data_IF_820872201673
#
_entry.id   IF_820872201673
#
_cell.length_a   1.000
_cell.length_b   1.000
_cell.length_c   1.000
_cell.angle_alpha   90.00
_cell.angle_beta   90.00
_cell.angle_gamma   90.00
#
_symmetry.space_group_name_H-M   'P 1'
#
loop_
_entity.id
_entity.type
_entity.pdbx_description
1 polymer ?
#
# COMPACT_ATOMS: atom_id res chain seq x y z
N UNK A 1 -21.12 -44.45 5.93
CA UNK A 1 -21.59 -43.12 6.99
C UNK A 1 -20.72 -43.89 8.57
N UNK A 2 -20.98 -45.13 8.96
CA UNK A 2 -20.27 -45.40 10.28
C UNK A 2 -18.74 -44.70 10.48
N UNK A 3 -17.82 -44.78 9.03
CA UNK A 3 -16.21 -44.28 9.17
C UNK A 3 -16.22 -42.78 9.37
N UNK A 4 -17.12 -42.09 8.94
CA UNK A 4 -17.15 -40.62 9.22
C UNK A 4 -17.09 -40.05 10.58
N UNK A 5 -17.99 -40.87 11.24
CA UNK A 5 -18.16 -40.49 12.85
C UNK A 5 -16.81 -40.64 13.57
N UNK A 6 -15.89 -41.97 13.24
CA UNK A 6 -14.76 -42.09 13.82
C UNK A 6 -13.86 -41.07 13.29
N UNK A 7 -13.81 -39.83 12.04
CA UNK A 7 -13.26 -39.18 12.11
C UNK A 7 -13.12 -37.69 13.29
N UNK A 8 -14.29 -37.76 13.92
CA UNK A 8 -14.25 -36.51 15.06
C UNK A 8 -13.78 -36.86 16.39
N UNK A 9 -13.64 -38.30 16.68
CA UNK A 9 -13.66 -38.65 17.74
C UNK A 9 -11.96 -39.11 18.17
N UNK A 10 -11.13 -39.02 17.18
CA UNK A 10 -9.74 -39.69 17.52
C UNK A 10 -8.27 -39.15 16.45
N UNK A 11 -7.27 -38.73 17.71
CA UNK A 11 -6.31 -37.84 17.18
C UNK A 11 -5.79 -38.81 16.12
N UNK A 12 -5.79 -40.11 16.08
CA UNK A 12 -5.01 -40.67 15.35
C UNK A 12 -5.94 -41.23 13.82
N UNK A 13 -6.21 -39.97 13.14
CA UNK A 13 -6.67 -39.83 11.70
C UNK A 13 -6.25 -41.11 10.41
N UNK A 14 -5.15 -41.32 10.92
CA UNK A 14 -3.72 -41.76 9.94
C UNK A 14 -4.56 -43.04 9.48
N UNK A 15 -4.77 -44.13 10.71
CA UNK A 15 -5.04 -45.64 10.47
C UNK A 15 -6.41 -45.61 9.89
N UNK A 16 -7.36 -44.95 9.95
CA UNK A 16 -8.93 -44.89 9.47
C UNK A 16 -8.93 -43.82 7.51
N UNK A 17 -7.68 -43.63 7.40
CA UNK A 17 -7.77 -43.21 5.80
C UNK A 17 -7.03 -44.20 5.37
N UNK A 18 -6.26 -44.78 5.91
CA UNK A 18 -5.50 -46.33 5.40
C UNK A 18 -6.64 -46.92 4.45
N UNK A 19 -7.14 -47.42 5.50
CA UNK A 19 -8.43 -48.36 4.81
C UNK A 19 -9.40 -47.97 4.36
N UNK A 20 -9.19 -46.73 3.87
CA UNK A 20 -10.58 -45.98 2.89
C UNK A 20 -9.65 -46.45 1.69
N UNK A 21 -8.33 -45.65 1.73
CA UNK A 21 -7.54 -45.29 0.63
C UNK A 21 -7.46 -46.83 -0.14
N UNK A 22 -7.25 -47.98 0.51
CA UNK A 22 -7.56 -49.54 -0.12
C UNK A 22 -8.65 -49.72 -0.91
N UNK A 23 -10.02 -49.40 -0.64
CA UNK A 23 -11.39 -49.61 -1.72
C UNK A 23 -11.38 -48.49 -2.79
N UNK A 24 -10.56 -47.25 -2.27
CA UNK A 24 -11.22 -45.87 -3.73
C UNK A 24 -9.58 -46.01 -4.80
N UNK A 25 -8.93 -46.72 -4.95
CA UNK A 25 -7.95 -47.14 -6.01
C UNK A 25 -8.04 -46.25 -7.60
N UNK A 26 -9.48 -46.51 -7.78
CA UNK A 26 -9.46 -46.66 -9.24
C UNK A 26 -9.95 -44.89 -10.21
N UNK A 27 -10.22 -43.56 -8.77
CA UNK A 27 -10.65 -43.00 -9.40
C UNK A 27 -10.33 -41.53 -8.83
N UNK A 28 -8.47 -41.41 -9.48
CA UNK A 28 -8.01 -39.57 -8.74
C UNK A 28 -8.32 -38.76 -9.35
N UNK A 29 -9.77 -38.49 -10.45
CA UNK A 29 -10.06 -37.07 -10.59
C UNK A 29 -11.16 -36.65 -9.57
N UNK A 30 -11.84 -37.34 -8.41
CA UNK A 30 -12.94 -36.80 -7.67
C UNK A 30 -12.59 -35.96 -6.52
N UNK A 31 -12.60 -35.10 -6.30
CA UNK A 31 -12.54 -34.59 -4.83
C UNK A 31 -11.96 -35.08 -3.74
N UNK A 32 -13.06 -35.60 -3.19
CA UNK A 32 -13.15 -36.36 -1.48
C UNK A 32 -11.97 -37.41 -2.05
N UNK A 33 -11.89 -38.00 -3.18
CA UNK A 33 -11.00 -39.15 -3.18
C UNK A 33 -9.19 -38.76 -3.37
N UNK A 34 -9.06 -37.45 -3.89
CA UNK A 34 -8.41 -36.43 -3.54
C UNK A 34 -8.05 -35.86 -1.91
N UNK A 35 -8.77 -35.59 -1.52
CA UNK A 35 -8.28 -35.41 -0.19
C UNK A 35 -8.64 -36.33 0.53
N UNK A 36 -8.72 -37.81 0.81
CA UNK A 36 -8.46 -38.62 1.23
C UNK A 36 -7.10 -39.27 1.16
N UNK A 37 -6.61 -39.01 -0.23
CA UNK A 37 -5.44 -39.99 -0.59
C UNK A 37 -4.30 -38.62 0.07
N UNK A 38 -4.60 -37.70 0.39
CA UNK A 38 -3.58 -36.30 1.22
C UNK A 38 -3.49 -36.57 2.96
N UNK A 39 -4.30 -37.78 2.93
CA UNK A 39 -3.94 -37.50 4.36
C UNK A 39 -3.19 -38.96 5.37
N UNK A 40 -2.76 -39.64 3.98
CA UNK A 40 -2.16 -40.80 4.79
C UNK A 40 -0.51 -40.15 4.72
N UNK A 41 -0.43 -39.36 3.74
CA UNK A 41 1.18 -38.80 3.84
C UNK A 41 1.73 -38.17 4.39
N UNK A 42 2.53 -38.00 4.94
CA UNK A 42 4.10 -37.63 5.75
C UNK A 42 3.87 -36.43 5.87
N UNK A 43 3.32 -35.34 4.85
CA UNK A 43 2.98 -34.00 4.73
C UNK A 43 1.63 -33.48 4.82
N UNK A 44 0.96 -34.45 5.20
CA UNK A 44 -0.84 -34.02 5.08
C UNK A 44 -1.45 -32.80 4.98
N UNK A 45 -0.74 -32.19 5.91
CA UNK A 45 -1.00 -30.49 6.40
C UNK A 45 -0.42 -29.69 4.88
N UNK A 46 0.68 -29.87 4.68
CA UNK A 46 1.34 -29.42 3.66
C UNK A 46 0.31 -29.92 2.26
N UNK A 47 0.22 -31.06 1.78
CA UNK A 47 -0.65 -31.16 0.50
C UNK A 47 -1.76 -30.56 0.63
N UNK A 48 -2.85 -30.99 1.96
CA UNK A 48 -3.52 -30.23 2.00
C UNK A 48 -3.98 -28.73 1.52
N UNK A 49 -2.83 -28.32 1.86
CA UNK A 49 -2.96 -26.68 2.00
C UNK A 49 -2.52 -26.24 0.31
N UNK A 50 -2.16 -27.09 -0.67
CA UNK A 50 -1.66 -27.10 -1.65
C UNK A 50 -2.59 -28.02 -2.83
N UNK A 51 -3.42 -28.52 -2.37
CA UNK A 51 -4.54 -29.07 -3.19
C UNK A 51 -6.07 -27.55 -2.95
N UNK A 52 -5.69 -27.13 -1.49
CA UNK A 52 -6.71 -26.26 -1.22
C UNK A 52 -6.37 -24.70 -2.26
N UNK A 53 -4.84 -24.21 -2.52
CA UNK A 53 -4.43 -23.30 -3.93
C UNK A 53 -4.90 -23.89 -5.08
N UNK A 54 -4.40 -25.13 -5.30
CA UNK A 54 -5.24 -25.49 -6.54
C UNK A 54 -6.66 -25.16 -6.77
N UNK A 55 -7.82 -25.39 -6.01
CA UNK A 55 -9.17 -25.16 -5.78
C UNK A 55 -9.36 -23.62 -5.73
N UNK A 56 -8.22 -22.62 -5.46
CA UNK A 56 -8.64 -21.88 -4.42
C UNK A 56 -9.74 -21.66 -3.78
N UNK A 57 -9.55 -22.20 -3.01
CA UNK A 57 -10.78 -22.60 -1.90
C UNK A 57 -10.06 -22.94 -0.20
N UNK A 58 -10.52 -22.26 0.82
CA UNK A 58 -9.61 -22.56 1.92
C UNK A 58 -10.00 -24.15 2.05
N UNK A 59 -9.07 -24.60 3.29
CA UNK A 59 -8.61 -26.28 3.65
C UNK A 59 -10.19 -26.44 4.47
N UNK A 60 -10.57 -25.28 4.82
CA UNK A 60 -12.00 -25.96 5.41
C UNK A 60 -13.68 -25.67 4.02
N UNK A 61 -13.11 -24.92 3.76
CA UNK A 61 -14.14 -24.45 2.42
C UNK A 61 -14.11 -25.67 1.33
N UNK A 62 -12.82 -25.86 1.54
CA UNK A 62 -12.27 -27.74 0.12
C UNK A 62 -12.57 -28.58 0.64
N UNK A 63 -13.00 -29.00 2.35
CA UNK A 63 -13.39 -30.30 3.07
C UNK A 63 -14.86 -29.99 3.11
N UNK A 64 -15.27 -29.11 2.57
CA UNK A 64 -17.00 -28.94 2.87
C UNK A 64 -17.19 -28.85 1.50
N UNK A 65 -16.89 -28.52 0.69
CA UNK A 65 -17.24 -28.95 -1.06
C UNK A 65 -16.99 -30.73 -1.20
N UNK A 66 -16.06 -30.82 -0.66
CA UNK A 66 -16.27 -32.84 -0.52
C UNK A 66 -17.21 -33.72 0.34
N UNK A 67 -17.79 -32.78 1.18
CA UNK A 67 -18.86 -33.23 2.14
C UNK A 67 -18.24 -33.98 3.38
N UNK A 68 -16.81 -33.69 3.61
CA UNK A 68 -15.72 -33.74 4.69
C UNK A 68 -16.43 -32.53 6.15
N UNK A 69 -15.66 -33.69 7.12
CA UNK A 69 -15.58 -32.98 8.20
C UNK A 69 -14.39 -31.83 8.36
N UNK A 70 -15.23 -30.27 8.78
CA UNK A 70 -14.14 -29.12 8.10
C UNK A 70 -13.49 -28.38 9.15
N UNK A 71 -14.42 -28.87 10.40
CA UNK A 71 -13.56 -28.90 11.84
C UNK A 71 -12.51 -29.90 12.71
N UNK A 72 -11.30 -30.11 11.62
CA UNK A 72 -10.43 -31.20 12.13
C UNK A 72 -9.23 -31.00 11.84
N UNK A 73 -8.21 -31.46 13.19
CA UNK A 73 -7.14 -29.96 13.75
C UNK A 73 -5.86 -30.34 12.03
N UNK A 74 -6.37 -30.94 11.08
CA UNK A 74 -5.17 -30.90 9.68
C UNK A 74 -5.52 -30.34 9.23
N UNK A 75 -6.94 -29.22 9.33
CA UNK A 75 -6.89 -28.15 8.65
C UNK A 75 -6.42 -27.24 9.37
N UNK A 76 -6.19 -26.78 10.57
CA UNK A 76 -5.50 -25.80 11.46
C UNK A 76 -3.82 -26.05 10.86
N UNK A 77 -3.47 -27.14 11.08
CA UNK A 77 -1.91 -27.37 10.80
C UNK A 77 -1.61 -27.01 8.84
N UNK A 78 -3.07 -27.54 8.26
CA UNK A 78 -2.80 -26.95 6.95
C UNK A 78 -2.82 -25.36 6.59
N UNK A 79 -3.34 -24.71 7.08
CA UNK A 79 -3.40 -23.12 7.54
C UNK A 79 -2.36 -22.80 7.82
N UNK A 80 -1.12 -23.23 8.64
CA UNK A 80 0.22 -22.62 8.79
C UNK A 80 1.13 -22.89 7.33
N UNK A 81 0.43 -23.32 6.58
CA UNK A 81 1.45 -23.46 5.20
C UNK A 81 1.20 -22.58 4.04
N UNK A 82 -0.17 -22.24 4.23
CA UNK A 82 -1.36 -21.43 2.83
C UNK A 82 0.05 -19.77 3.08
N UNK A 83 0.77 -19.26 3.27
CA UNK A 83 1.58 -18.21 3.23
C UNK A 83 3.10 -19.00 2.48
N UNK A 84 3.44 -19.43 3.08
CA UNK A 84 4.70 -20.07 1.78
C UNK A 84 4.53 -20.74 0.63
N UNK A 85 2.52 -21.18 0.44
CA UNK A 85 2.25 -21.65 -0.62
C UNK A 85 1.70 -20.47 -1.65
N UNK A 86 1.46 -19.45 -1.01
CA UNK A 86 1.50 -18.03 -2.00
C UNK A 86 2.53 -17.90 -2.30
N UNK A 87 3.29 -17.39 -1.47
CA UNK A 87 4.91 -16.89 -1.94
C UNK A 87 5.45 -17.64 -3.03
N UNK A 88 5.10 -19.05 -2.97
CA UNK A 88 6.00 -19.98 -3.63
C UNK A 88 5.52 -20.16 -5.21
N UNK A 89 4.41 -19.63 -5.47
CA UNK A 89 3.53 -19.84 -6.30
C UNK A 89 3.71 -18.46 -7.33
N UNK A 90 4.40 -17.31 -6.13
CA UNK A 90 4.23 -15.91 -7.11
C UNK A 90 2.98 -14.96 -7.80
N UNK A 91 1.87 -16.15 -8.23
CA UNK A 91 1.05 -15.54 -9.08
C UNK A 91 0.08 -15.00 -7.42
N UNK A 92 0.26 -13.37 -8.08
CA UNK A 92 -0.66 -12.51 -7.36
C UNK A 92 -2.33 -12.11 -7.92
N UNK A 93 -2.62 -13.32 -8.93
CA UNK A 93 -4.05 -12.92 -9.86
C UNK A 93 -4.91 -12.50 -8.30
N UNK A 94 -6.14 -12.21 -8.87
CA UNK A 94 -7.48 -11.58 -8.29
C UNK A 94 -7.60 -12.93 -7.10
N UNK A 95 -8.21 -14.26 -7.91
CA UNK A 95 -8.20 -15.24 -7.08
C UNK A 95 -7.03 -15.70 -5.61
N UNK A 96 -5.85 -15.64 -6.03
CA UNK A 96 -4.80 -15.60 -5.29
C UNK A 96 -5.14 -15.17 -3.73
N UNK A 97 -4.96 -13.80 -4.61
CA UNK A 97 -5.67 -12.93 -3.22
C UNK A 97 -6.32 -13.21 -2.73
N UNK A 98 -7.65 -12.93 -3.19
CA UNK A 98 -8.83 -13.63 -2.00
C UNK A 98 -8.70 -14.66 -1.64
N UNK A 99 -8.38 -15.94 -2.09
CA UNK A 99 -8.16 -17.24 -1.46
C UNK A 99 -6.90 -17.11 -0.10
N UNK A 100 -6.02 -16.47 -0.06
CA UNK A 100 -5.07 -15.92 1.20
C UNK A 100 -5.86 -15.31 1.85
N UNK A 101 -6.51 -14.43 1.58
CA UNK A 101 -7.30 -13.18 2.49
C UNK A 101 -8.90 -13.82 3.18
N UNK A 102 -8.83 -15.04 2.77
CA UNK A 102 -9.83 -15.58 3.48
C UNK A 102 -9.02 -17.05 4.36
N UNK A 103 -7.66 -17.79 3.87
CA UNK A 103 -7.54 -18.57 4.93
C UNK A 103 -6.92 -17.63 6.21
N UNK A 104 -6.21 -16.60 5.80
CA UNK A 104 -5.79 -16.06 7.02
C UNK A 104 -6.86 -15.37 8.08
N UNK A 105 -7.95 -14.67 7.69
CA UNK A 105 -9.46 -14.78 8.18
C UNK A 105 -9.59 -16.01 8.87
N UNK A 106 -9.83 -16.82 8.42
CA UNK A 106 -9.71 -18.25 9.26
C UNK A 106 -8.75 -18.46 10.61
N UNK A 107 -7.55 -18.10 10.31
CA UNK A 107 -6.71 -18.16 11.53
C UNK A 107 -6.76 -17.92 12.85
N UNK A 108 -6.79 -18.65 13.72
CA UNK A 108 -6.26 -18.04 14.95
C UNK A 108 -5.14 -17.05 15.50
N UNK A 109 -5.36 -15.90 15.97
CA UNK A 109 -5.01 -14.80 15.97
C UNK A 109 -3.43 -14.87 15.83
N UNK A 110 -2.63 -15.70 16.83
CA UNK A 110 -1.45 -15.91 16.91
C UNK A 110 -1.19 -16.76 15.54
N UNK A 111 -1.97 -17.84 14.57
CA UNK A 111 -1.39 -18.22 13.71
C UNK A 111 -1.20 -17.27 12.67
N UNK A 112 -2.09 -16.37 12.59
CA UNK A 112 -2.12 -15.10 11.97
C UNK A 112 -1.23 -14.26 11.60
N UNK A 113 -1.23 -13.84 12.94
CA UNK A 113 0.35 -13.02 13.41
C UNK A 113 1.52 -13.71 12.33
N UNK A 114 1.99 -14.86 12.77
CA UNK A 114 3.11 -15.52 12.06
C UNK A 114 3.06 -15.35 10.69
N UNK A 115 1.68 -15.82 10.32
CA UNK A 115 1.72 -15.92 8.74
C UNK A 115 2.05 -14.78 7.80
N UNK A 116 1.21 -13.33 8.87
CA UNK A 116 1.27 -12.07 8.01
C UNK A 116 2.99 -11.57 7.96
N UNK A 117 3.51 -12.11 9.30
CA UNK A 117 4.81 -11.82 9.73
C UNK A 117 5.99 -12.43 8.48
N UNK A 118 5.61 -13.72 8.22
CA UNK A 118 6.14 -14.34 7.19
C UNK A 118 5.81 -13.47 5.77
N UNK A 119 4.89 -13.83 5.48
CA UNK A 119 4.03 -13.25 4.46
C UNK A 119 5.36 -11.78 3.59
N UNK A 120 4.80 -10.78 5.24
CA UNK A 120 5.83 -9.25 4.71
C UNK A 120 7.42 -9.22 4.43
N UNK A 121 7.94 -10.14 5.59
CA UNK A 121 9.32 -10.61 4.72
C UNK A 121 9.68 -11.38 3.45
N UNK A 122 9.06 -12.46 2.73
CA UNK A 122 9.32 -13.42 1.85
C UNK A 122 8.88 -12.40 0.69
N UNK A 123 7.95 -11.89 0.65
CA UNK A 123 7.62 -11.20 -0.35
C UNK A 123 8.39 -9.82 -0.84
N UNK A 124 9.85 -10.01 -1.68
CA UNK A 124 10.36 -9.23 -2.79
C UNK A 124 9.58 -8.13 -3.43
N UNK A 125 9.40 -8.56 -4.38
CA UNK A 125 8.37 -7.78 -5.21
C UNK A 125 7.77 -6.91 -4.53
N UNK A 126 7.60 -5.37 -5.88
CA UNK A 126 6.20 -4.69 -5.68
C UNK A 126 4.88 -5.17 -5.06
N UNK A 127 5.09 -4.66 -3.71
CA UNK A 127 3.72 -4.68 -3.20
C UNK A 127 2.17 -4.53 -4.00
N UNK A 128 2.38 -3.31 -4.44
CA UNK A 128 1.17 -2.76 -5.36
C UNK A 128 1.31 -3.64 -6.69
N UNK A 129 1.75 -4.07 -6.94
CA UNK A 129 1.97 -4.99 -8.39
C UNK A 129 0.57 -6.50 -8.12
N UNK A 130 0.22 -6.45 -9.83
CA UNK A 130 -0.77 -6.83 -9.40
C UNK A 130 -1.88 -6.85 -9.01
N UNK A 131 -3.06 -7.67 -7.85
CA UNK A 131 -4.34 -8.03 -7.12
C UNK A 131 -3.42 -7.57 -5.46
N UNK A 132 -2.19 -6.99 -5.75
CA UNK A 132 -1.88 -7.16 -3.97
C UNK A 132 -2.22 -6.24 -3.53
N UNK A 133 -2.54 -4.57 -4.48
CA UNK A 133 -3.87 -4.14 -3.61
C UNK A 133 -4.16 -3.91 -2.53
N UNK A 134 -5.23 -5.04 -2.73
CA UNK A 134 -6.43 -4.92 -1.92
C UNK A 134 -5.92 -5.82 -0.39
N UNK A 135 -4.78 -6.61 -0.34
CA UNK A 135 -3.84 -7.64 0.49
C UNK A 135 -3.18 -6.17 0.73
N UNK A 136 -2.75 -5.18 0.74
CA UNK A 136 -2.17 -4.20 1.66
C UNK A 136 -3.45 -3.40 2.16
N UNK A 137 -4.12 -2.89 1.59
CA UNK A 137 -5.39 -2.67 2.49
C UNK A 137 -6.19 -3.30 3.32
N UNK A 138 -6.29 -4.70 3.55
CA UNK A 138 -6.43 -5.57 4.28
C UNK A 138 -4.80 -5.04 5.54
N UNK A 139 -3.90 -5.62 5.43
CA UNK A 139 -3.51 -5.50 6.19
C UNK A 139 -3.08 -4.04 6.86
N UNK A 140 -2.92 -3.26 6.14
CA UNK A 140 -3.76 -1.53 6.40
C UNK A 140 -4.47 -2.02 7.89
N UNK A 141 -6.23 -2.14 7.48
CA UNK A 141 -6.60 -1.83 8.13
C UNK A 141 -6.69 -2.88 9.52
N UNK A 142 -5.86 -4.16 8.95
CA UNK A 142 -6.24 -5.28 10.31
C UNK A 142 -4.85 -4.67 11.20
N UNK A 143 -3.96 -4.20 10.53
CA UNK A 143 -2.09 -4.07 11.47
C UNK A 143 -1.73 -2.87 11.72
N UNK A 144 -2.84 -1.88 10.96
CA UNK A 144 -2.31 -0.45 11.92
C UNK A 144 -2.08 -0.35 13.04
N UNK A 145 -3.23 -0.48 13.79
CA UNK A 145 -2.97 -0.29 15.23
C UNK A 145 -2.67 -1.88 15.95
N UNK A 146 -2.12 -2.55 15.25
CA UNK A 146 -1.24 -3.69 15.55
C UNK A 146 0.17 -3.87 15.63
N UNK A 147 0.30 -2.76 14.54
CA UNK A 147 1.88 -2.76 14.29
C UNK A 147 2.95 -3.48 15.18
N UNK A 148 2.68 -3.16 16.73
CA UNK A 148 3.56 -3.52 17.89
C UNK A 148 3.38 -4.70 17.90
N UNK A 149 2.98 -5.42 17.58
CA UNK A 149 2.94 -7.07 17.09
C UNK A 149 3.79 -7.44 16.54
N UNK A 150 4.24 -7.27 15.32
CA UNK A 150 5.02 -7.24 14.39
C UNK A 150 6.22 -7.12 14.73
N UNK A 151 7.32 -7.89 14.39
CA UNK A 151 9.06 -7.64 14.57
C UNK A 151 9.67 -6.34 13.82
N UNK A 152 10.41 -6.35 13.85
CA UNK A 152 11.19 -5.30 13.54
C UNK A 152 11.13 -5.16 11.51
N UNK A 153 11.43 -6.49 11.31
CA UNK A 153 11.52 -7.00 9.79
C UNK A 153 9.57 -6.90 9.25
N UNK A 154 9.09 -7.23 9.62
CA UNK A 154 7.92 -7.36 9.35
C UNK A 154 6.89 -5.77 9.63
N UNK A 155 7.25 -4.87 10.57
CA UNK A 155 6.44 -4.00 10.75
C UNK A 155 7.18 -3.31 9.63
N UNK A 156 8.79 -3.16 9.22
CA UNK A 156 9.40 -1.97 8.28
C UNK A 156 8.15 -2.36 6.78
N UNK A 157 8.57 -3.78 6.60
CA UNK A 157 7.76 -4.01 4.75
C UNK A 157 6.39 -3.67 5.63
N UNK A 158 5.49 -3.81 6.62
CA UNK A 158 4.28 -3.31 6.51
C UNK A 158 4.35 -1.94 6.42
N UNK A 159 5.09 -1.09 6.62
CA UNK A 159 4.74 0.18 6.60
C UNK A 159 5.42 0.99 5.22
N UNK A 160 6.47 0.06 4.39
CA UNK A 160 6.35 0.35 3.44
C UNK A 160 5.32 -0.14 2.50
N UNK A 161 5.21 -1.37 2.07
CA UNK A 161 3.73 -1.55 1.93
C UNK A 161 2.63 -0.57 1.36
N UNK A 162 1.95 -0.35 3.05
CA UNK A 162 0.99 0.99 3.15
C UNK A 162 1.53 2.20 2.39
N UNK A 163 3.13 2.55 2.41
CA UNK A 163 3.44 3.60 1.84
C UNK A 163 3.14 3.77 0.63
N UNK A 164 3.28 2.76 -0.33
CA UNK A 164 3.30 2.55 -1.47
C UNK A 164 2.08 2.26 -2.03
N UNK A 165 1.01 1.76 -1.54
CA UNK A 165 -0.07 1.85 -1.69
C UNK A 165 -0.70 3.64 -1.45
N UNK A 166 -0.77 4.36 -0.40
CA UNK A 166 -1.01 5.58 -0.27
C UNK A 166 -0.26 6.61 -1.22
N UNK A 167 1.13 6.15 -1.77
CA UNK A 167 1.30 6.72 -2.90
C UNK A 167 0.87 6.67 -4.18
N UNK A 168 0.57 5.34 -4.41
CA UNK A 168 -0.06 4.91 -5.55
C UNK A 168 -1.66 5.29 -5.85
N UNK A 169 -2.63 5.78 -4.80
CA UNK A 169 -3.67 6.46 -4.54
C UNK A 169 -3.31 8.02 -5.50
N UNK A 170 -2.18 9.01 -4.52
CA UNK A 170 -1.43 10.10 -5.47
C UNK A 170 -1.29 10.03 -7.11
N UNK A 171 -0.27 9.08 -7.37
CA UNK A 171 0.01 8.55 -8.84
C UNK A 171 -1.16 8.49 -9.28
N UNK A 172 -2.21 7.93 -9.10
CA UNK A 172 -3.37 8.01 -10.27
C UNK A 172 -4.73 8.46 -10.08
N UNK A 173 -4.37 9.76 -9.03
CA UNK A 173 -4.63 10.71 -8.64
C UNK A 173 -4.26 12.01 -10.36
N UNK A 174 -2.68 12.21 -10.27
CA UNK A 174 -2.24 13.07 -10.73
C UNK A 174 -1.98 12.62 -12.36
N UNK A 175 -1.97 11.41 -12.31
CA UNK A 175 -2.51 10.71 -14.28
C UNK A 175 -4.01 10.58 -14.63
N UNK A 176 -4.68 11.05 -13.49
CA UNK A 176 -6.24 10.92 -13.99
C UNK A 176 -6.69 12.54 -14.41
N UNK A 177 -5.69 13.50 -13.74
CA UNK A 177 -6.01 15.34 -13.88
C UNK A 177 -5.40 15.39 -14.89
N UNK A 178 -4.36 14.79 -15.27
CA UNK A 178 -3.35 14.93 -16.33
C UNK A 178 -3.81 14.57 -17.44
N UNK A 179 -4.78 13.51 -17.78
CA UNK A 179 -5.38 12.57 -18.48
C UNK A 179 -6.50 13.27 -19.10
N UNK A 180 -7.42 13.76 -18.13
CA UNK A 180 -8.64 14.13 -18.20
C UNK A 180 -8.78 15.27 -18.14
N UNK A 181 -8.48 16.26 -17.56
CA UNK A 181 -8.65 17.73 -16.98
C UNK A 181 -8.19 19.03 -18.45
N UNK A 182 -7.78 17.95 -19.59
CA UNK A 182 -7.48 18.54 -20.76
C UNK A 182 -6.60 19.75 -20.61
N UNK A 183 -5.26 19.38 -19.33
CA UNK A 183 -4.39 20.67 -19.12
C UNK A 183 -3.24 20.90 -20.37
N UNK A 184 -2.99 21.95 -20.24
CA UNK A 184 -1.63 23.04 -20.68
C UNK A 184 -0.72 21.53 -20.60
N UNK A 185 0.32 21.56 -21.85
CA UNK A 185 1.36 20.29 -22.24
C UNK A 185 2.38 20.79 -20.50
N UNK A 186 2.54 21.89 -20.25
CA UNK A 186 2.99 22.71 -19.18
C UNK A 186 2.66 22.68 -17.91
N UNK A 187 1.02 22.52 -17.75
CA UNK A 187 0.81 22.19 -16.47
C UNK A 187 0.95 20.76 -16.12
N UNK A 188 0.29 19.81 -17.16
CA UNK A 188 0.63 18.35 -17.30
C UNK A 188 2.31 17.65 -16.47
N UNK A 189 3.63 18.25 -17.54
CA UNK A 189 4.68 18.70 -17.53
C UNK A 189 4.88 18.23 -15.44
N UNK A 190 4.37 19.79 -14.95
CA UNK A 190 4.65 20.09 -13.64
C UNK A 190 3.82 18.80 -12.75
N UNK A 191 2.92 18.41 -13.02
CA UNK A 191 2.09 17.63 -12.22
C UNK A 191 3.16 16.46 -12.38
N UNK A 192 3.35 15.90 -13.44
CA UNK A 192 4.42 15.00 -13.07
C UNK A 192 5.90 15.01 -12.53
N UNK A 193 6.26 15.92 -12.74
CA UNK A 193 8.19 16.48 -11.89
C UNK A 193 7.20 16.36 -10.96
N UNK A 194 6.18 16.66 -10.16
CA UNK A 194 5.76 16.34 -8.47
C UNK A 194 5.13 15.27 -8.03
N UNK A 195 4.42 14.56 -9.20
CA UNK A 195 4.65 12.88 -8.84
C UNK A 195 5.71 12.39 -8.99
N UNK A 196 6.57 12.45 -9.59
CA UNK A 196 8.36 11.53 -10.32
C UNK A 196 9.03 12.35 -8.71
N UNK A 197 8.75 13.57 -8.07
CA UNK A 197 9.52 13.63 -6.78
C UNK A 197 9.07 12.80 -5.74
N UNK A 198 7.50 12.73 -5.24
CA UNK A 198 7.28 12.29 -4.19
C UNK A 198 7.48 10.58 -4.07
N UNK A 199 7.76 10.20 -5.65
CA UNK A 199 7.77 8.87 -5.86
C UNK A 199 8.87 8.10 -4.85
N UNK A 200 9.82 8.94 -4.34
CA UNK A 200 11.41 8.91 -4.35
C UNK A 200 11.00 8.38 -2.27
N UNK A 201 9.96 9.42 -2.06
CA UNK A 201 9.28 9.30 0.00
C UNK A 201 8.01 8.29 -0.50
N UNK A 202 7.81 7.25 -1.37
CA UNK A 202 6.69 6.44 -1.63
C UNK A 202 6.76 5.45 -0.11
N UNK A 203 7.73 4.84 0.38
CA UNK A 203 7.84 4.02 1.36
C UNK A 203 7.52 4.75 2.80
N UNK A 204 7.54 6.42 3.02
CA UNK A 204 7.56 6.46 4.28
C UNK A 204 6.00 7.04 4.71
N UNK A 205 5.29 7.25 3.45
CA UNK A 205 3.61 7.89 3.30
C UNK A 205 2.98 6.83 4.36
N UNK A 206 2.94 7.65 5.55
CA UNK A 206 1.95 6.58 6.59
C UNK A 206 0.59 6.65 6.08
N UNK A 207 0.09 7.73 5.29
CA UNK A 207 -1.53 8.07 5.32
C UNK A 207 -1.19 9.16 4.35
N UNK A 208 -2.25 8.91 3.03
CA UNK A 208 -2.60 9.85 2.37
C UNK A 208 -3.87 10.69 2.65
N UNK A 209 -4.55 11.66 2.24
CA UNK A 209 -5.89 12.52 1.87
C UNK A 209 -5.56 13.46 0.71
N UNK A 210 -7.02 13.23 -0.24
CA UNK A 210 -7.03 13.88 -1.54
C UNK A 210 -8.00 15.09 -1.19
N UNK A 211 -7.79 15.71 -1.77
CA UNK A 211 -8.67 17.04 -1.97
C UNK A 211 -9.01 17.27 -3.60
N UNK A 212 -10.33 17.35 -3.79
CA UNK A 212 -10.89 18.07 -5.41
C UNK A 212 -11.39 18.69 -5.33
N UNK A 213 -11.09 20.12 -6.08
CA UNK A 213 -12.55 20.89 -6.61
C UNK A 213 -13.40 19.85 -7.04
N UNK A 214 -14.76 20.43 -6.77
CA UNK A 214 -16.09 20.01 -7.42
C UNK A 214 -15.75 19.60 -8.62
N UNK A 215 -15.80 20.13 -9.90
CA UNK A 215 -15.31 20.14 -11.24
C UNK A 215 -14.25 18.77 -11.27
N UNK A 216 -13.25 18.82 -10.52
CA UNK A 216 -12.43 17.58 -10.79
C UNK A 216 -12.78 16.57 -10.38
N UNK A 217 -13.34 16.55 -9.12
CA UNK A 217 -14.55 15.02 -8.48
C UNK A 217 -15.24 14.57 -9.68
N UNK A 218 -16.10 15.80 -10.35
CA UNK A 218 -17.22 15.42 -11.68
C UNK A 218 -16.77 14.91 -12.69
N UNK A 219 -15.38 15.35 -12.40
CA UNK A 219 -14.76 14.80 -14.07
C UNK A 219 -13.70 13.47 -14.04
N UNK A 220 -13.26 12.88 -12.72
CA UNK A 220 -12.42 11.72 -12.85
C UNK A 220 -12.88 10.65 -11.50
N UNK A 221 -13.99 11.37 -11.15
CA UNK A 221 -13.67 10.88 -9.50
C UNK A 221 -14.61 9.13 -9.61
N UNK A 222 -15.08 9.14 -10.69
CA UNK A 222 -15.55 7.51 -11.05
C UNK A 222 -14.26 6.86 -11.07
N UNK A 223 -12.75 7.26 -11.94
CA UNK A 223 -12.19 6.36 -12.07
C UNK A 223 -11.43 6.45 -10.85
N UNK A 224 -11.43 6.66 -9.80
CA UNK A 224 -10.77 6.85 -8.94
C UNK A 224 -11.46 5.72 -7.52
N UNK A 225 -10.93 4.93 -7.42
CA UNK A 225 -11.36 3.28 -6.91
C UNK A 225 -11.11 3.91 -5.19
N UNK A 226 -10.87 5.08 -4.56
CA UNK A 226 -10.44 5.13 -3.38
C UNK A 226 -10.92 6.23 -2.69
N UNK A 227 -11.01 6.46 -1.96
CA UNK A 227 -11.70 7.96 -0.79
C UNK A 227 -10.74 9.29 -1.23
N UNK A 228 -11.83 10.15 -1.51
CA UNK A 228 -11.52 11.23 -1.71
C UNK A 228 -12.59 12.67 -1.08
N UNK A 229 -11.56 13.36 -1.06
CA UNK A 229 -12.95 14.54 -0.18
C UNK A 229 -13.51 15.84 -1.19
N UNK A 230 -14.18 16.46 -1.04
CA UNK A 230 -14.53 17.62 -2.12
C UNK A 230 -13.80 18.78 -1.60
N UNK A 231 -13.60 19.38 -1.90
CA UNK A 231 -13.26 20.68 -1.44
C UNK A 231 -14.41 21.88 -1.71
N UNK A 232 -14.65 22.74 -0.67
CA UNK A 232 -15.96 23.28 -0.23
C UNK A 232 -15.25 24.64 -1.15
N UNK A 233 -15.96 25.77 -1.64
CA UNK A 233 -15.50 26.79 -1.99
C UNK A 233 -15.41 27.67 -0.95
N UNK A 234 -14.63 28.07 -0.70
CA UNK A 234 -13.89 29.49 -0.16
C UNK A 234 -13.49 30.39 -0.45
N UNK A 235 -13.49 31.32 -1.85
CA UNK A 235 -13.02 31.61 -3.21
C UNK A 235 -11.28 31.92 -3.16
N UNK A 236 -10.62 30.56 -2.92
CA UNK A 236 -9.09 30.14 -3.21
C UNK A 236 -9.13 29.93 -4.71
N UNK A 237 -8.64 29.94 -5.30
CA UNK A 237 -8.07 29.33 -6.71
C UNK A 237 -8.06 27.87 -7.10
N UNK A 238 -9.03 27.40 -7.58
CA UNK A 238 -8.90 25.92 -7.92
C UNK A 238 -7.96 24.94 -7.71
N UNK A 239 -7.79 24.21 -7.04
CA UNK A 239 -6.48 23.16 -7.10
C UNK A 239 -6.47 21.68 -6.28
N UNK A 240 -6.42 20.86 -6.97
CA UNK A 240 -6.28 19.69 -6.13
C UNK A 240 -5.20 19.69 -4.98
N UNK A 241 -5.47 18.98 -3.98
CA UNK A 241 -5.13 18.83 -2.58
C UNK A 241 -4.25 17.48 -2.50
N UNK A 242 -3.18 17.41 -2.31
CA UNK A 242 -2.75 15.85 -1.67
C UNK A 242 -1.92 16.38 -0.45
N UNK A 243 -2.20 15.85 0.55
CA UNK A 243 -1.93 15.67 2.07
C UNK A 243 -1.27 14.39 2.62
N UNK A 244 -0.02 14.17 2.50
CA UNK A 244 1.25 13.06 3.26
C UNK A 244 1.33 13.06 4.94
N UNK A 245 0.98 12.02 5.40
CA UNK A 245 1.58 12.01 6.53
C UNK A 245 2.81 11.46 6.48
N UNK A 246 3.80 12.21 7.13
CA UNK A 246 4.95 11.50 7.76
C UNK A 246 5.05 11.13 9.17
N UNK A 247 6.36 10.96 9.55
CA UNK A 247 6.58 10.58 11.09
C UNK A 247 6.30 11.76 11.85
N UNK A 248 6.63 13.14 11.38
CA UNK A 248 6.86 14.21 12.47
C UNK A 248 5.76 15.31 12.05
N UNK A 249 5.73 15.25 10.55
CA UNK A 249 4.99 16.36 9.67
C UNK A 249 3.85 15.75 8.75
N UNK A 250 3.12 16.52 8.10
CA UNK A 250 2.65 16.61 7.34
C UNK A 250 2.66 17.45 6.34
N UNK A 251 2.97 17.19 4.86
CA UNK A 251 3.56 17.47 3.67
C UNK A 251 1.72 17.87 2.86
N UNK A 252 1.48 19.56 2.69
CA UNK A 252 0.16 19.51 1.43
C UNK A 252 1.18 19.55 0.22
N UNK A 253 0.81 19.06 -0.53
CA UNK A 253 0.70 19.31 -1.56
C UNK A 253 -0.44 20.31 -2.43
N UNK A 254 0.29 21.21 -3.34
CA UNK A 254 -1.00 21.58 -3.98
C UNK A 254 -0.70 21.28 -5.94
N UNK A 255 -1.46 21.01 -6.28
CA UNK A 255 -1.25 20.53 -7.60
C UNK A 255 -1.27 21.25 -8.98
N UNK A 256 -2.48 22.79 -8.48
CA UNK A 256 -2.45 23.89 -10.01
C UNK A 256 -2.26 25.00 -9.60
N UNK A 257 -1.93 26.02 -10.46
CA UNK A 257 -2.40 27.11 -9.92
C UNK A 257 -1.02 27.77 -9.61
N UNK A 258 -1.32 29.70 -9.96
CA UNK A 258 0.24 30.30 -9.88
C UNK A 258 0.77 30.53 -8.77
N UNK A 259 0.23 29.62 -7.41
CA UNK A 259 0.76 29.91 -6.44
C UNK A 259 1.06 28.41 -5.85
N UNK A 260 1.74 27.77 -6.68
CA UNK A 260 2.31 26.05 -6.82
C UNK A 260 3.31 26.04 -5.24
N UNK A 261 2.92 25.57 -4.50
CA UNK A 261 3.44 25.31 -3.21
C UNK A 261 3.57 24.38 -2.16
N UNK A 262 4.34 23.80 -1.49
CA UNK A 262 4.40 22.50 -0.85
C UNK A 262 4.77 23.22 0.82
N UNK A 263 3.65 22.86 1.57
CA UNK A 263 3.52 23.06 3.25
C UNK A 263 3.98 21.90 4.03
N UNK A 264 4.87 21.83 4.98
CA UNK A 264 4.95 21.19 5.92
C UNK A 264 4.54 21.70 7.37
N UNK A 265 3.40 21.05 7.93
CA UNK A 265 2.38 20.92 9.22
C UNK A 265 3.08 19.93 10.14
N UNK A 266 3.67 20.99 11.49
CA UNK A 266 4.08 19.58 12.12
C UNK A 266 2.73 18.80 12.81
N UNK A 267 3.29 18.09 13.17
CA UNK A 267 2.06 17.07 13.94
C UNK A 267 1.72 17.02 15.08
N UNK A 268 0.12 17.39 15.22
CA UNK A 268 -0.28 17.53 16.62
C UNK A 268 -1.81 16.54 16.12
N UNK A 269 -2.28 16.13 17.65
CA UNK A 269 -3.46 15.80 17.48
C UNK A 269 -4.53 16.70 16.77
N UNK A 270 -4.90 17.78 17.17
CA UNK A 270 -5.24 19.05 16.42
C UNK A 270 -5.07 18.74 14.68
N UNK A 271 -4.08 19.17 14.33
CA UNK A 271 -3.51 19.22 13.19
C UNK A 271 -3.90 17.98 12.51
N UNK A 272 -3.64 16.98 12.98
CA UNK A 272 -3.75 15.42 12.74
C UNK A 272 -5.51 14.99 12.42
N UNK A 273 -6.50 15.79 13.49
CA UNK A 273 -7.61 15.81 13.21
C UNK A 273 -8.42 16.58 12.45
N UNK A 274 -7.68 17.77 12.20
CA UNK A 274 -8.30 18.79 11.13
C UNK A 274 -8.01 18.43 9.82
N UNK A 275 -6.48 17.83 9.31
CA UNK A 275 -6.48 17.02 8.01
C UNK A 275 -6.46 16.01 7.60
N UNK A 276 -7.11 15.23 8.88
CA UNK A 276 -7.70 13.19 8.10
C UNK A 276 -8.85 13.33 8.44
N UNK A 277 -9.42 13.80 9.75
CA UNK A 277 -10.89 13.76 10.00
C UNK A 277 -11.84 14.10 9.66
N UNK A 278 -11.89 16.14 9.59
CA UNK A 278 -12.83 16.96 9.72
C UNK A 278 -13.43 16.92 7.82
N UNK A 279 -14.72 16.59 7.51
CA UNK A 279 -14.93 16.89 5.96
C UNK A 279 -15.05 18.23 5.51
N UNK A 280 -14.91 19.27 6.03
CA UNK A 280 -15.04 20.90 5.64
C UNK A 280 -13.46 21.19 5.67
N UNK A 281 -12.84 20.57 5.13
CA UNK A 281 -11.70 21.28 4.61
C UNK A 281 -11.32 22.03 3.91
N UNK A 282 -11.31 23.24 3.81
CA UNK A 282 -10.82 24.41 2.69
C UNK A 282 -9.71 24.36 2.58
N UNK A 283 -9.51 25.26 1.30
CA UNK A 283 -8.00 25.46 0.91
C UNK A 283 -7.12 26.75 1.57
N UNK A 284 -8.14 27.83 1.60
CA UNK A 284 -7.94 28.92 2.95
C UNK A 284 -7.65 28.20 4.69
N UNK A 285 -8.60 27.32 4.80
CA UNK A 285 -8.38 26.88 6.54
C UNK A 285 -7.07 26.27 6.01
N UNK A 286 -6.47 25.17 5.27
CA UNK A 286 -4.86 24.54 4.95
C UNK A 286 -4.31 25.39 5.22
N UNK A 287 -4.01 26.64 4.36
CA UNK A 287 -3.06 28.12 4.53
C UNK A 287 -2.98 28.60 5.93
N UNK A 288 -4.30 28.75 6.74
CA UNK A 288 -4.21 29.54 8.18
C UNK A 288 -3.75 28.62 8.89
N UNK A 289 -3.48 27.25 8.83
CA UNK A 289 -2.37 26.47 9.41
C UNK A 289 -1.07 27.12 9.59
N UNK A 290 -0.70 27.45 8.85
CA UNK A 290 0.73 28.03 8.35
C UNK A 290 1.31 26.69 8.24
N UNK A 291 2.73 26.81 9.11
CA UNK A 291 3.88 25.60 8.21
C UNK A 291 4.83 26.69 7.80
N UNK A 292 5.82 25.49 7.61
CA UNK A 292 6.83 26.18 6.23
C UNK A 292 6.61 25.88 5.28
N UNK A 293 6.53 26.87 4.66
CA UNK A 293 5.90 27.32 2.65
C UNK A 293 7.47 26.72 2.05
N UNK A 294 6.93 25.86 1.04
CA UNK A 294 8.53 25.71 -0.02
C UNK A 294 7.93 25.82 -1.47
N UNK A 295 8.17 26.51 -2.19
CA UNK A 295 7.93 26.77 -3.91
C UNK A 295 8.28 25.81 -4.30
N UNK A 296 7.62 25.76 -5.73
CA UNK A 296 7.85 24.60 -6.89
C UNK A 296 8.36 25.34 -8.50
N UNK A 297 9.02 26.49 -7.87
CA UNK A 297 10.01 27.17 -9.03
C UNK A 297 11.51 26.59 -9.39
N UNK A 298 11.71 27.16 -10.71
CA UNK A 298 13.03 26.59 -11.42
C UNK A 298 14.30 25.59 -10.22
N UNK A 299 14.11 24.36 -10.31
CA UNK A 299 15.66 23.59 -10.00
C UNK A 299 15.07 23.30 -8.32
N UNK A 300 13.18 23.25 -8.02
CA UNK A 300 12.91 23.27 -6.41
C UNK A 300 13.17 21.78 -5.79
N UNK A 301 13.87 21.30 -6.74
CA UNK A 301 13.60 19.61 -6.42
C UNK A 301 14.70 19.47 -5.37
N UNK A 302 16.18 20.09 -5.99
CA UNK A 302 17.03 20.03 -4.93
C UNK A 302 16.84 20.72 -3.48
N UNK A 303 16.80 21.68 -3.83
CA UNK A 303 16.26 22.62 -2.06
C UNK A 303 15.09 21.86 -1.31
N UNK A 304 14.31 21.47 -2.28
CA UNK A 304 12.62 20.73 -1.55
C UNK A 304 13.47 19.08 -0.79
N UNK A 305 14.30 18.74 -1.21
CA UNK A 305 15.26 17.47 -0.85
C UNK A 305 15.88 18.57 0.61
N UNK A 306 16.56 18.71 0.45
CA UNK A 306 17.37 19.84 1.46
C UNK A 306 16.91 19.88 2.63
N UNK A 307 15.44 20.58 2.39
CA UNK A 307 14.88 21.11 2.97
C UNK A 307 13.95 19.75 3.79
N UNK A 308 13.47 19.21 2.92
CA UNK A 308 12.44 18.15 3.82
C UNK A 308 14.11 16.89 4.90
N UNK A 309 15.17 16.97 4.02
CA UNK A 309 16.10 16.08 5.31
C UNK A 309 16.33 16.69 6.26
N UNK A 310 16.44 17.77 6.13
CA UNK A 310 16.18 19.05 7.62
C UNK A 310 15.51 18.56 8.79
N UNK A 311 14.04 18.39 8.15
CA UNK A 311 13.10 17.71 9.07
C UNK A 311 12.99 16.28 9.23
N UNK A 312 13.89 15.36 9.13
CA UNK A 312 13.90 13.90 9.25
C UNK A 312 13.27 13.39 7.91
N UNK A 313 12.64 14.02 7.23
CA UNK A 313 12.20 13.14 5.87
C UNK A 313 12.71 12.97 4.82
N UNK A 314 13.37 11.57 4.51
CA UNK A 314 14.31 10.96 3.88
C UNK A 314 13.61 10.48 2.89
N UNK A 315 14.41 10.27 1.71
CA UNK A 315 14.24 9.60 0.66
C UNK A 315 14.15 7.75 1.11
N UNK A 316 13.26 7.08 0.22
CA UNK A 316 13.09 5.54 0.14
C UNK A 316 14.74 4.73 0.39
N UNK A 317 14.37 3.63 1.03
CA UNK A 317 15.78 3.09 1.51
C UNK A 317 16.39 2.75 -0.05
N UNK A 318 17.47 2.63 -0.51
CA UNK A 318 18.18 1.98 -1.67
C UNK A 318 18.41 3.84 -2.76
N UNK A 319 17.67 4.59 -2.46
CA UNK A 319 17.61 5.51 -3.65
C UNK A 319 18.91 6.12 -4.09
N UNK A 320 19.11 5.78 -5.67
CA UNK A 320 20.61 6.36 -5.89
C UNK A 320 20.57 7.46 -7.15
N UNK A 321 19.42 7.04 -7.40
CA UNK A 321 18.45 8.36 -8.41
C UNK A 321 17.42 8.95 -8.22
N UNK A 322 17.02 10.45 -8.19
CA UNK A 322 15.19 10.61 -8.18
C UNK A 322 14.98 10.39 -9.30
N UNK A 323 13.38 9.76 -9.34
CA UNK A 323 12.70 9.27 -10.74
C UNK A 323 11.80 11.03 -10.88
N UNK A 324 12.14 11.25 -12.73
CA UNK A 324 11.54 12.46 -12.91
C UNK A 324 12.86 13.72 -13.12
N UNK A 325 13.93 13.50 -12.69
CA UNK A 325 15.24 13.86 -12.85
C UNK A 325 15.94 13.51 -14.27
N UNK A 326 17.05 14.04 -14.37
CA UNK A 326 18.33 13.80 -15.47
C UNK A 326 19.20 13.40 -14.70
N UNK A 327 19.69 12.30 -15.34
CA UNK A 327 20.85 11.40 -14.47
C UNK A 327 21.57 12.42 -13.84
N UNK A 328 22.21 13.17 -14.68
CA UNK A 328 23.04 14.39 -13.66
C UNK A 328 22.52 15.34 -12.63
N UNK A 329 21.63 15.58 -12.43
CA UNK A 329 20.97 16.38 -11.40
C UNK A 329 20.35 15.25 -10.37
N UNK A 330 19.58 14.52 -10.94
CA UNK A 330 18.70 12.99 -10.09
C UNK A 330 19.61 12.31 -9.56
N UNK A 331 21.03 12.10 -9.65
CA UNK A 331 21.85 11.58 -8.73
C UNK A 331 21.58 12.09 -7.47
N UNK A 332 21.39 11.03 -6.56
CA UNK A 332 21.41 10.99 -4.76
C UNK A 332 22.53 10.57 -4.31
N UNK A 333 22.54 11.07 -2.68
CA UNK A 333 23.79 10.47 -2.10
C UNK A 333 23.09 10.77 -0.99
N UNK A 334 22.84 9.59 0.28
CA UNK A 334 21.97 9.53 1.08
C UNK A 334 22.94 10.64 2.15
N UNK A 335 24.51 10.70 2.32
CA UNK A 335 25.19 12.20 3.58
C UNK A 335 24.62 13.40 2.57
N UNK A 336 25.29 13.40 1.23
CA UNK A 336 25.00 14.63 0.64
C UNK A 336 23.87 15.67 0.15
N UNK A 337 23.06 14.25 -0.08
CA UNK A 337 21.80 15.01 -1.06
C UNK A 337 21.89 14.79 -2.41
N UNK A 338 20.70 15.73 -2.92
CA UNK A 338 21.19 15.77 -4.26
C UNK A 338 21.84 16.77 -4.69
N UNK A 339 22.25 16.94 -6.01
CA UNK A 339 23.36 17.45 -7.11
C UNK A 339 22.83 18.58 -6.56
N UNK A 340 23.56 19.87 -6.18
CA UNK A 340 23.29 21.21 -6.13
C UNK A 340 23.48 21.98 -7.90
N UNK A 341 22.72 22.87 -7.95
CA UNK A 341 22.24 23.38 -9.24
C UNK A 341 23.61 24.32 -9.76
N UNK A 342 23.81 24.36 -10.94
CA UNK A 342 24.98 24.96 -10.85
C UNK A 342 25.04 26.57 -10.54
N UNK A 343 26.08 27.44 -10.44
CA UNK A 343 26.00 28.68 -9.90
C UNK A 343 25.08 29.90 -10.26
N UNK A 344 25.05 29.61 -11.83
CA UNK A 344 24.15 30.14 -12.82
C UNK A 344 23.06 29.96 -12.64
N UNK A 345 22.20 29.19 -11.82
CA UNK A 345 20.98 28.47 -11.82
C UNK A 345 20.84 28.63 -10.75
N UNK A 346 21.59 28.79 -9.23
CA UNK A 346 21.68 29.44 -8.55
C UNK A 346 21.00 30.43 -8.23
N UNK A 347 21.41 31.41 -9.32
CA UNK A 347 21.26 32.82 -9.16
C UNK A 347 19.82 33.02 -9.88
N UNK A 348 19.38 32.36 -10.80
CA UNK A 348 18.32 32.44 -11.68
C UNK A 348 17.08 32.29 -10.37
N UNK A 349 17.35 30.84 -9.56
CA UNK A 349 16.60 30.72 -8.38
C UNK A 349 16.64 31.26 -7.74
N UNK A 350 17.36 32.11 -7.21
CA UNK A 350 17.03 33.16 -6.13
C UNK A 350 16.74 34.34 -6.29
N UNK A 351 16.36 34.59 -7.53
CA UNK A 351 15.61 35.68 -8.20
C UNK A 351 14.13 35.64 -8.18
N UNK A 352 14.09 34.04 -8.99
CA UNK A 352 12.76 33.53 -8.64
C UNK A 352 11.96 33.33 -7.44
N UNK A 353 12.70 33.20 -6.16
CA UNK A 353 12.22 32.86 -4.89
C UNK A 353 11.77 34.21 -4.25
N UNK A 354 12.64 35.17 -4.31
CA UNK A 354 12.47 36.61 -4.12
C UNK A 354 11.48 37.06 -4.59
N UNK A 355 10.98 36.64 -5.91
CA UNK A 355 9.78 37.50 -6.37
C UNK A 355 8.41 36.82 -6.23
N UNK A 356 8.57 35.32 -5.83
CA UNK A 356 7.36 34.23 -5.37
C UNK A 356 7.45 34.74 -3.99
N UNK A 357 8.20 34.99 -2.93
CA UNK A 357 8.11 34.99 -1.54
C UNK A 357 7.35 36.68 -1.56
N UNK A 358 7.78 38.05 -2.07
CA UNK A 358 6.61 38.93 -2.11
C UNK A 358 5.55 38.79 -2.63
N UNK A 359 4.88 38.16 -3.80
CA UNK A 359 3.59 37.80 -4.16
C UNK A 359 3.26 36.53 -3.28
N UNK A 360 3.52 36.22 -2.10
CA UNK A 360 3.12 35.12 -1.10
C UNK A 360 2.59 36.03 0.50
N UNK A 361 3.21 37.07 0.05
CA UNK A 361 3.07 38.42 1.31
C UNK A 361 2.09 39.33 1.43
N UNK A 362 1.87 39.35 0.29
CA UNK A 362 0.63 40.21 -0.47
C UNK A 362 -0.67 39.04 -0.61
#
# INVERSE_FOLDING_TARGET
MMHLLLLCYTDDTSAIFRLLNTSFTNNSYFLPIQIINVFPQERSDWELAKLSWQYLKTPAELLKKALLPARISIVDRALKHVTEIFVKNQVADKSGVEWLLKCLQEMPPQQQLTAVAELLVKISDDPIKNYRSKLVEWLRDEYSGKSQLLDGAAKTSLNRWIGALNYSYFQKTIDSVARMLRLPEAEIKVLEERRDFWANYSDRIQRVRLLLPQSSASTIGYQLQFDFSILPEDGSELTEVCIFQFSNYCAVEFFRGTKGEVRLIGRSKENDRLLFVKKDLSIERIRKLGGEIHDRLFMWQSSCEKWLKQKGIIPNDGTEYFQGMSKYYGKYDAKNGLRKPEPKEQKEREILVKKWQKEMGN
#
